data_IF_181502165026
#
_entry.id   IF_181502165026
#
_cell.length_a   1.000
_cell.length_b   1.000
_cell.length_c   1.000
_cell.angle_alpha   90.00
_cell.angle_beta   90.00
_cell.angle_gamma   90.00
#
_symmetry.space_group_name_H-M   'P 1'
#
loop_
_entity.id
_entity.type
_entity.pdbx_description
1 polymer ?
#
# COMPACT_ATOMS: atom_id res chain seq x y z
N UNK A 1 -23.28 4.82 25.54
CA UNK A 1 -23.85 4.18 24.47
C UNK A 1 -23.49 4.23 22.80
N UNK A 2 -22.09 3.41 23.07
CA UNK A 2 -21.19 3.18 21.87
C UNK A 2 -22.54 2.94 20.99
N UNK A 3 -22.66 3.29 19.87
CA UNK A 3 -23.62 3.05 18.93
C UNK A 3 -22.33 1.89 17.61
N UNK A 4 -22.71 0.34 18.03
CA UNK A 4 -21.81 -0.65 16.78
C UNK A 4 -22.22 -0.07 15.50
N UNK A 5 -21.24 0.12 14.90
CA UNK A 5 -21.26 0.18 13.52
C UNK A 5 -22.19 -1.05 12.82
N UNK A 6 -23.84 -0.74 12.12
CA UNK A 6 -24.41 -1.69 11.61
C UNK A 6 -23.17 -2.30 9.85
N UNK A 7 -22.72 -2.97 10.16
CA UNK A 7 -22.37 -3.81 8.85
C UNK A 7 -20.99 -4.69 8.59
N UNK A 8 -20.90 -5.43 10.03
CA UNK A 8 -19.52 -6.13 10.53
C UNK A 8 -20.19 -7.73 9.72
N UNK A 9 -20.02 -7.89 8.51
CA UNK A 9 -20.39 -8.98 8.04
C UNK A 9 -19.18 -9.97 8.13
N UNK A 10 -20.02 -11.33 9.09
CA UNK A 10 -19.14 -11.88 9.56
C UNK A 10 -18.60 -13.07 8.50
N UNK A 11 -17.34 -13.94 8.92
CA UNK A 11 -17.13 -14.45 7.67
C UNK A 11 -17.63 -15.99 8.33
N UNK A 12 -17.44 -16.93 7.92
CA UNK A 12 -17.97 -18.54 7.61
C UNK A 12 -18.14 -18.60 9.02
N UNK A 13 -16.73 -18.97 9.77
CA UNK A 13 -16.34 -19.25 11.09
C UNK A 13 -17.09 -18.38 12.16
N UNK A 14 -17.94 -17.37 11.75
CA UNK A 14 -18.26 -16.29 12.48
C UNK A 14 -17.38 -14.98 13.09
N UNK A 15 -15.84 -15.06 12.26
CA UNK A 15 -15.05 -14.49 13.08
C UNK A 15 -14.53 -13.62 11.78
N UNK A 16 -14.47 -12.11 11.73
CA UNK A 16 -13.72 -11.39 10.78
C UNK A 16 -12.87 -11.84 10.42
N UNK A 17 -12.16 -11.99 9.22
CA UNK A 17 -10.57 -11.57 9.05
C UNK A 17 -9.22 -11.05 9.55
N UNK A 18 -8.28 -10.98 10.06
CA UNK A 18 -7.69 -10.81 10.86
C UNK A 18 -6.50 -9.90 9.58
N UNK A 19 -6.56 -8.43 9.29
CA UNK A 19 -5.93 -7.93 8.43
C UNK A 19 -5.18 -7.39 8.65
N UNK A 20 -3.16 -7.31 8.77
CA UNK A 20 -2.26 -6.56 9.28
C UNK A 20 -1.75 -5.53 8.52
N UNK A 21 -1.84 -4.26 9.05
CA UNK A 21 -1.44 -2.63 8.40
C UNK A 21 -0.22 -2.67 8.94
N UNK A 22 0.72 -2.44 8.23
CA UNK A 22 1.85 -1.86 8.33
C UNK A 22 2.22 -0.80 8.69
N UNK A 23 2.81 -0.28 9.93
CA UNK A 23 2.91 1.71 10.53
C UNK A 23 3.62 2.03 10.68
N UNK A 24 4.44 3.16 10.72
CA UNK A 24 5.56 3.73 10.64
C UNK A 24 5.99 4.32 11.99
N UNK A 25 7.21 4.15 12.43
CA UNK A 25 7.55 4.60 13.85
C UNK A 25 8.40 5.83 13.57
N UNK A 26 8.23 6.95 14.31
CA UNK A 26 8.59 8.59 13.89
C UNK A 26 8.38 9.62 15.27
N UNK A 27 9.43 10.33 16.05
CA UNK A 27 8.90 11.21 17.02
C UNK A 27 7.82 11.67 16.55
N UNK A 28 7.52 11.86 17.66
CA UNK A 28 5.64 12.01 17.67
C UNK A 28 5.65 12.56 19.08
N UNK A 29 4.59 14.25 18.99
CA UNK A 29 4.70 15.08 19.93
C UNK A 29 2.81 14.73 20.50
N UNK A 30 2.27 14.31 21.38
CA UNK A 30 1.18 14.46 22.16
C UNK A 30 1.60 14.62 23.24
N UNK A 31 -0.02 15.40 23.98
CA UNK A 31 0.26 15.51 25.34
C UNK A 31 1.05 16.45 25.81
N UNK A 32 1.61 15.64 26.81
CA UNK A 32 3.17 16.40 27.32
C UNK A 32 4.42 15.58 26.29
N UNK A 33 4.14 14.41 26.06
CA UNK A 33 5.25 13.62 25.49
C UNK A 33 6.01 13.88 24.21
N UNK A 34 6.97 13.86 24.18
CA UNK A 34 8.23 13.74 22.88
C UNK A 34 8.75 12.81 22.65
N UNK A 35 8.11 11.39 22.06
CA UNK A 35 8.90 9.98 22.04
C UNK A 35 8.78 9.71 20.66
N UNK A 36 9.79 8.66 20.11
CA UNK A 36 9.27 8.03 19.36
C UNK A 36 7.52 7.30 19.86
N UNK A 37 6.68 6.87 18.22
CA UNK A 37 5.40 6.66 18.17
C UNK A 37 5.33 6.00 17.16
N UNK A 38 4.61 4.66 17.66
CA UNK A 38 4.11 3.97 16.30
C UNK A 38 2.82 4.37 15.47
N UNK A 39 3.01 5.30 14.05
CA UNK A 39 1.82 6.02 13.69
C UNK A 39 1.73 5.50 12.75
N UNK A 40 0.15 5.48 12.48
CA UNK A 40 -0.52 4.83 11.25
C UNK A 40 -2.15 5.90 10.72
N UNK A 41 -2.27 6.45 9.42
CA UNK A 41 -3.39 7.17 9.60
C UNK A 41 -4.52 6.38 10.21
N UNK A 42 -5.67 7.00 10.74
CA UNK A 42 -7.12 6.15 11.30
C UNK A 42 -7.89 5.76 10.00
N UNK A 43 -7.38 6.20 8.70
CA UNK A 43 -7.92 5.90 7.48
C UNK A 43 -7.66 4.56 7.18
N UNK A 44 -6.89 4.44 7.29
CA UNK A 44 -6.17 2.71 7.06
C UNK A 44 -7.23 1.26 7.98
N UNK A 45 -7.00 1.97 8.94
CA UNK A 45 -8.14 0.80 10.06
C UNK A 45 -9.45 0.82 9.79
N UNK A 46 -9.82 2.05 9.63
CA UNK A 46 -11.35 2.17 9.44
C UNK A 46 -11.85 2.05 7.99
N UNK A 47 -10.63 1.59 7.04
CA UNK A 47 -10.88 1.10 5.84
C UNK A 47 -11.15 -0.27 5.78
N UNK A 48 -9.82 -1.05 6.18
CA UNK A 48 -10.41 -2.37 7.14
C UNK A 48 -11.53 -2.66 7.58
N UNK A 49 -12.05 -1.95 8.67
CA UNK A 49 -12.92 -2.55 9.49
C UNK A 49 -14.73 -2.06 8.13
N UNK A 50 -14.79 -0.94 7.84
CA UNK A 50 -15.65 -0.99 6.70
C UNK A 50 -15.75 -2.22 5.99
N UNK A 51 -14.66 -2.83 4.94
CA UNK A 51 -14.57 -3.74 4.38
C UNK A 51 -15.10 -5.39 5.20
N UNK A 52 -14.78 -5.51 6.49
CA UNK A 52 -15.70 -6.06 7.54
C UNK A 52 -14.31 -7.15 8.18
N UNK A 53 -13.72 -6.30 8.00
CA UNK A 53 -12.00 -7.11 8.14
C UNK A 53 -11.69 -6.67 9.97
N UNK A 54 -10.72 -7.16 10.61
CA UNK A 54 -10.79 -6.98 12.55
C UNK A 54 -9.33 -6.39 11.88
N UNK A 55 -8.76 -4.77 12.28
CA UNK A 55 -7.54 -4.31 11.63
C UNK A 55 -6.02 -4.84 12.86
N UNK A 56 -5.18 -4.94 12.46
CA UNK A 56 -4.12 -5.03 13.85
C UNK A 56 -2.82 -4.56 12.88
N UNK A 57 -2.32 -3.54 13.39
CA UNK A 57 -1.95 -2.89 13.71
C UNK A 57 0.28 -3.61 13.71
N UNK A 58 0.55 -3.29 12.58
CA UNK A 58 1.66 -4.04 12.93
C UNK A 58 3.34 -3.01 12.77
N UNK A 59 3.82 -2.61 13.98
CA UNK A 59 5.46 -1.47 14.21
C UNK A 59 5.99 -2.29 13.35
N UNK A 60 6.99 -1.38 12.53
CA UNK A 60 8.23 -1.82 12.27
C UNK A 60 9.22 -2.54 13.00
N UNK A 61 10.25 -3.94 12.56
CA UNK A 61 10.48 -4.54 13.50
C UNK A 61 9.91 -5.45 13.63
N UNK A 62 8.49 -5.76 13.79
CA UNK A 62 7.88 -6.97 13.90
C UNK A 62 8.44 -7.94 13.02
N UNK A 63 8.66 -9.48 13.24
CA UNK A 63 8.98 -10.80 12.63
C UNK A 63 7.76 -11.08 12.02
N UNK A 64 8.55 -11.99 10.90
CA UNK A 64 7.52 -12.51 10.34
C UNK A 64 6.74 -13.59 10.53
N UNK A 65 7.01 -14.36 12.19
CA UNK A 65 5.70 -14.68 12.50
C UNK A 65 4.41 -13.89 12.92
N UNK A 66 4.59 -13.05 12.73
CA UNK A 66 3.33 -12.42 13.04
C UNK A 66 2.23 -12.51 11.80
N UNK A 67 2.68 -13.11 10.88
CA UNK A 67 1.80 -14.10 9.66
C UNK A 67 1.16 -15.01 9.94
N UNK A 68 1.87 -15.66 11.02
CA UNK A 68 0.76 -16.82 11.60
C UNK A 68 -0.68 -16.36 12.49
N UNK A 69 -0.80 -15.47 12.21
CA UNK A 69 -2.01 -14.59 13.18
C UNK A 69 -2.89 -13.55 12.06
N UNK A 70 -2.45 -13.67 10.81
CA UNK A 70 -2.72 -12.58 9.79
C UNK A 70 -3.58 -13.44 8.96
N UNK A 71 -5.07 -13.08 8.57
CA UNK A 71 -5.62 -13.74 6.93
C UNK A 71 -5.29 -12.66 6.01
N UNK A 72 -5.09 -12.17 6.14
CA UNK A 72 -4.76 -10.48 4.85
C UNK A 72 -3.31 -9.31 5.23
N UNK A 73 -2.79 -9.09 4.74
CA UNK A 73 -2.10 -7.67 4.84
C UNK A 73 -2.31 -6.91 4.04
N UNK A 74 -1.93 -5.46 4.95
CA UNK A 74 -2.12 -3.91 4.26
C UNK A 74 -0.76 -3.88 4.55
N UNK A 75 0.57 -3.60 2.90
CA UNK A 75 1.78 -2.40 3.28
C UNK A 75 1.10 -1.21 2.99
N UNK A 76 0.77 -0.29 3.83
CA UNK A 76 0.72 0.92 4.08
C UNK A 76 1.45 1.86 3.22
N UNK A 77 1.06 3.42 2.71
CA UNK A 77 2.05 4.25 2.42
C UNK A 77 3.24 4.85 3.61
N UNK A 78 3.77 5.68 3.01
CA UNK A 78 4.75 6.59 4.29
C UNK A 78 5.77 6.65 3.56
N UNK A 79 7.34 6.78 4.27
CA UNK A 79 8.29 7.39 3.74
C UNK A 79 9.11 6.80 2.78
N UNK A 80 10.00 7.73 2.36
CA UNK A 80 11.05 6.82 1.14
C UNK A 80 11.37 5.31 1.22
N UNK A 81 11.86 4.88 0.24
CA UNK A 81 12.69 3.63 0.58
C UNK A 81 13.88 4.00 -0.14
N UNK A 82 14.58 3.30 0.54
CA UNK A 82 16.05 3.63 0.76
C UNK A 82 16.48 2.70 -0.72
N UNK A 83 17.01 3.80 -1.26
CA UNK A 83 17.77 3.47 -2.70
C UNK A 83 18.45 2.02 -2.91
N UNK A 84 19.30 1.64 -1.98
CA UNK A 84 19.89 0.69 -1.97
C UNK A 84 18.97 -1.30 -1.92
N UNK A 85 17.93 -0.89 -1.69
CA UNK A 85 17.24 -2.05 -2.25
C UNK A 85 16.69 -2.23 -3.73
N UNK A 86 17.49 -1.48 -4.06
CA UNK A 86 17.00 -1.36 -6.25
C UNK A 86 17.82 -0.70 -6.94
N UNK A 87 19.57 -1.08 -5.78
CA UNK A 87 21.10 -1.27 -6.55
C UNK A 87 20.96 0.27 -7.38
N UNK A 88 20.15 1.61 -6.81
CA UNK A 88 20.54 2.94 -7.15
C UNK A 88 21.36 3.56 -5.83
N UNK A 89 22.30 5.26 -6.45
CA UNK A 89 22.65 5.68 -5.81
C UNK A 89 21.28 6.81 -5.07
N UNK A 90 21.77 7.21 -4.58
CA UNK A 90 20.73 8.13 -3.12
C UNK A 90 20.87 9.73 -4.11
N UNK A 91 19.44 9.92 -4.28
CA UNK A 91 19.08 11.04 -4.90
C UNK A 91 19.10 11.85 -3.35
N UNK A 92 19.12 13.18 -3.81
CA UNK A 92 19.21 14.18 -2.88
C UNK A 92 17.70 14.54 -2.27
N UNK A 93 16.71 14.01 -3.27
CA UNK A 93 15.29 14.48 -2.97
C UNK A 93 14.48 13.42 -2.05
N UNK A 94 15.52 11.87 -1.40
CA UNK A 94 15.33 10.73 -1.21
C UNK A 94 15.94 11.11 0.23
N UNK A 95 14.94 12.02 1.70
CA UNK A 95 15.00 12.27 2.61
C UNK A 95 14.66 11.51 3.85
N UNK A 96 13.53 10.99 3.54
CA UNK A 96 12.96 10.65 4.81
C UNK A 96 12.80 8.59 4.31
N UNK A 97 13.66 7.68 5.17
CA UNK A 97 13.60 6.68 4.92
C UNK A 97 13.77 6.00 6.23
N UNK A 98 13.69 5.00 6.45
CA UNK A 98 14.12 4.36 7.65
C UNK A 98 14.29 2.62 7.46
N UNK A 99 15.70 2.33 7.66
CA UNK A 99 16.27 0.79 7.30
C UNK A 99 15.56 -0.69 7.72
N UNK A 100 15.07 0.14 9.29
CA UNK A 100 14.45 -1.00 10.35
C UNK A 100 13.05 -0.99 9.84
N UNK A 101 12.08 -0.06 9.08
CA UNK A 101 11.16 -0.18 8.55
C UNK A 101 11.27 -0.92 7.00
N UNK A 102 12.42 -0.90 6.10
CA UNK A 102 12.51 -1.14 4.84
C UNK A 102 12.92 -2.65 4.66
N UNK A 103 13.47 -3.31 6.00
CA UNK A 103 13.97 -4.99 6.32
C UNK A 103 13.04 -5.45 6.81
N UNK A 104 11.85 -5.06 7.61
CA UNK A 104 10.58 -5.94 8.52
C UNK A 104 9.43 -5.48 7.49
N UNK A 105 9.33 -4.86 6.67
CA UNK A 105 8.64 -4.92 5.60
C UNK A 105 8.90 -5.55 4.30
N UNK A 106 10.28 -6.16 4.00
CA UNK A 106 10.62 -6.88 2.71
C UNK A 106 10.52 -8.17 3.63
N UNK A 107 10.51 -8.55 4.62
CA UNK A 107 10.50 -9.98 4.93
C UNK A 107 9.19 -10.03 5.27
N UNK A 108 8.17 -9.90 5.62
CA UNK A 108 6.55 -9.59 6.05
C UNK A 108 6.38 -9.76 4.60
N UNK A 109 6.34 -9.11 3.41
CA UNK A 109 6.22 -9.02 2.14
C UNK A 109 6.35 -10.43 1.67
N UNK A 110 7.90 -11.08 1.43
CA UNK A 110 8.38 -11.81 1.02
C UNK A 110 7.75 -13.10 1.62
N UNK A 111 7.44 -13.17 2.73
CA UNK A 111 6.52 -14.36 3.84
C UNK A 111 5.09 -14.31 3.63
N UNK A 112 4.21 -12.81 3.64
CA UNK A 112 3.46 -13.19 2.48
C UNK A 112 2.90 -13.78 1.53
N UNK A 113 3.70 -13.30 0.29
CA UNK A 113 4.44 -13.86 -0.89
C UNK A 113 4.22 -15.50 -1.07
N UNK A 114 5.17 -16.02 -0.10
CA UNK A 114 5.43 -17.66 0.00
C UNK A 114 4.45 -18.53 0.62
N UNK A 115 3.22 -17.79 1.48
CA UNK A 115 1.78 -18.59 2.09
C UNK A 115 1.17 -18.22 1.56
N UNK A 116 0.78 -17.35 0.04
CA UNK A 116 -0.41 -16.77 -0.36
C UNK A 116 -1.32 -15.94 0.27
N UNK A 117 -0.97 -15.14 1.16
CA UNK A 117 -1.37 -14.66 2.17
C UNK A 117 -2.08 -13.62 1.07
N UNK A 118 -2.86 -12.33 1.27
CA UNK A 118 -3.75 -11.76 0.21
C UNK A 118 -2.91 -10.57 0.51
N UNK A 119 -2.53 -9.68 -0.45
CA UNK A 119 -1.51 -8.64 -0.26
C UNK A 119 -2.25 -7.58 -0.95
N UNK A 120 -2.42 -6.49 -0.27
CA UNK A 120 -2.29 -4.65 -0.76
C UNK A 120 -1.52 -4.16 -0.48
N UNK A 121 -0.85 -3.41 -1.53
CA UNK A 121 0.46 -2.76 -1.43
C UNK A 121 -0.49 -1.34 -2.02
N UNK A 122 -0.08 -0.40 -0.68
CA UNK A 122 -0.68 1.08 -0.96
C UNK A 122 0.40 2.08 -0.88
N UNK A 123 0.69 2.86 -1.81
CA UNK A 123 1.62 3.84 -2.28
C UNK A 123 3.29 2.77 -1.84
N UNK A 124 3.78 3.94 -1.05
CA UNK A 124 5.26 3.05 -0.62
C UNK A 124 4.97 1.38 -0.50
N UNK A 125 3.78 1.12 -0.33
CA UNK A 125 3.59 -0.80 -0.30
C UNK A 125 3.84 -0.93 -1.65
N UNK A 126 2.93 -0.08 -2.70
CA UNK A 126 3.15 -0.90 -3.88
C UNK A 126 4.80 -0.92 -4.39
N UNK A 127 5.41 0.39 -3.95
CA UNK A 127 6.65 0.52 -5.21
C UNK A 127 7.91 -0.49 -3.86
N UNK A 128 7.41 -0.70 -2.92
CA UNK A 128 8.26 -1.87 -2.08
C UNK A 128 7.75 -3.45 -3.12
N UNK A 129 6.90 -3.67 -3.14
CA UNK A 129 6.59 -5.36 -3.91
C UNK A 129 7.23 -4.76 -5.18
N UNK A 130 7.08 -3.52 -6.46
CA UNK A 130 7.74 -3.23 -7.53
C UNK A 130 9.35 -3.96 -7.17
N UNK A 131 9.92 -3.43 -6.64
CA UNK A 131 11.17 -3.39 -5.78
C UNK A 131 11.46 -4.85 -5.51
N UNK A 132 11.06 -5.74 -5.01
CA UNK A 132 11.14 -7.32 -4.71
C UNK A 132 10.79 -8.15 -5.57
N UNK A 133 10.10 -7.42 -6.65
CA UNK A 133 9.69 -8.19 -8.02
C UNK A 133 11.21 -8.22 -8.97
N UNK A 134 12.06 -6.92 -8.66
CA UNK A 134 13.27 -6.46 -9.09
C UNK A 134 13.03 -5.42 -10.00
N UNK A 135 12.39 -4.71 -9.98
CA UNK A 135 11.53 -3.48 -10.29
C UNK A 135 12.77 -2.30 -9.91
N UNK A 136 12.87 -1.35 -10.57
CA UNK A 136 13.02 0.55 -10.03
C UNK A 136 12.17 1.30 -10.29
N UNK A 137 13.10 2.90 -9.76
CA UNK A 137 12.19 3.62 -9.18
C UNK A 137 12.58 4.49 -9.78
N UNK A 138 11.73 5.61 -10.25
CA UNK A 138 11.96 7.62 -10.13
C UNK A 138 11.80 7.80 -8.68
N UNK A 139 13.69 8.18 -8.19
CA UNK A 139 13.06 8.58 -6.99
C UNK A 139 12.76 9.84 -6.53
N UNK A 140 12.63 10.72 -7.54
CA UNK A 140 12.16 12.40 -7.68
C UNK A 140 11.30 12.70 -9.19
N UNK A 141 10.07 12.87 -9.22
CA UNK A 141 8.86 12.82 -10.30
C UNK A 141 8.92 14.24 -10.69
N UNK A 142 9.14 15.31 -10.11
CA UNK A 142 9.45 16.57 -10.17
C UNK A 142 10.23 16.98 -10.88
N UNK A 143 11.08 16.59 -11.35
CA UNK A 143 12.68 16.32 -12.07
C UNK A 143 12.67 15.07 -12.86
N UNK A 144 11.66 14.33 -12.94
CA UNK A 144 11.96 13.51 -13.87
C UNK A 144 11.06 14.10 -15.45
N UNK A 145 11.43 13.89 -16.41
CA UNK A 145 10.97 14.58 -17.53
C UNK A 145 10.02 13.84 -17.94
N UNK A 146 8.56 14.31 -18.54
CA UNK A 146 7.17 14.08 -18.53
C UNK A 146 6.26 13.45 -17.47
N UNK A 147 7.30 13.35 -16.21
CA UNK A 147 6.28 13.43 -14.63
C UNK A 147 6.26 14.14 -13.47
N UNK A 148 6.55 15.58 -14.30
CA UNK A 148 6.37 16.67 -13.40
C UNK A 148 5.20 17.06 -12.56
N UNK A 149 3.85 16.33 -13.15
CA UNK A 149 2.97 16.62 -12.67
C UNK A 149 2.17 16.08 -11.35
N UNK A 150 3.16 15.07 -11.20
CA UNK A 150 2.59 14.38 -10.19
C UNK A 150 3.48 14.83 -8.59
N UNK A 151 1.88 15.30 -7.74
CA UNK A 151 2.27 15.90 -6.72
C UNK A 151 2.37 15.37 -5.31
N UNK A 152 2.45 15.48 -4.31
CA UNK A 152 2.86 15.15 -2.78
C UNK A 152 3.67 15.46 -1.98
N UNK A 153 4.86 15.82 -2.70
CA UNK A 153 5.94 16.51 -2.00
C UNK A 153 6.12 17.58 -1.93
N UNK A 154 5.99 18.66 -0.49
CA UNK A 154 5.70 19.42 0.49
C UNK A 154 4.25 19.82 0.60
N UNK A 155 3.29 18.36 1.18
CA UNK A 155 1.90 18.62 1.26
C UNK A 155 0.75 18.59 0.63
N UNK A 156 1.05 18.94 -0.72
CA UNK A 156 0.29 19.26 -1.72
C UNK A 156 -0.09 17.96 -2.12
N UNK A 157 -1.42 18.15 -2.75
CA UNK A 157 -2.31 17.12 -2.76
C UNK A 157 -2.50 17.29 -4.59
N UNK A 158 -2.41 16.28 -5.00
CA UNK A 158 -3.27 16.41 -7.00
C UNK A 158 -4.23 15.71 -7.07
N UNK A 159 -4.81 15.67 -8.17
CA UNK A 159 -5.56 14.23 -8.67
C UNK A 159 -5.21 14.14 -10.20
N UNK A 160 -5.02 13.51 -10.53
CA UNK A 160 -5.22 12.60 -11.80
C UNK A 160 -6.39 11.62 -12.37
N UNK A 161 -6.47 11.33 -13.64
CA UNK A 161 -7.43 10.18 -14.16
C UNK A 161 -5.90 9.23 -14.15
N UNK A 162 -6.31 8.08 -14.10
CA UNK A 162 -6.13 6.58 -13.87
C UNK A 162 -6.68 5.48 -14.63
N UNK A 163 -6.11 4.92 -15.73
CA UNK A 163 -6.76 4.00 -16.63
C UNK A 163 -6.21 2.92 -16.25
N UNK A 164 -7.13 1.50 -16.44
CA UNK A 164 -7.07 0.61 -15.73
C UNK A 164 -6.94 -0.20 -16.95
N UNK A 165 -6.14 -1.26 -16.85
CA UNK A 165 -5.83 -2.42 -18.23
C UNK A 165 -7.08 -3.48 -18.36
N UNK A 166 -7.11 -3.72 -19.16
CA UNK A 166 -8.63 -4.79 -19.39
C UNK A 166 -8.05 -6.09 -19.21
N UNK A 167 -9.06 -6.84 -18.47
CA UNK A 167 -9.04 -8.00 -17.92
C UNK A 167 -7.67 -8.24 -17.11
N UNK A 168 -7.44 -6.93 -15.93
CA UNK A 168 -7.08 -6.77 -14.51
C UNK A 168 -7.62 -7.06 -13.91
N UNK A 169 -7.74 -7.90 -12.32
CA UNK A 169 -8.36 -7.94 -11.30
C UNK A 169 -9.40 -6.22 -10.73
N UNK A 170 -7.97 -5.41 -10.98
CA UNK A 170 -8.31 -3.92 -10.90
C UNK A 170 -9.22 -3.37 -11.62
N UNK A 171 -9.21 -3.72 -12.62
CA UNK A 171 -10.31 -3.48 -13.50
C UNK A 171 -11.83 -4.01 -13.12
N UNK A 172 -11.79 -5.38 -12.87
CA UNK A 172 -12.79 -5.73 -12.40
C UNK A 172 -13.68 -4.93 -11.23
N UNK A 173 -12.51 -4.70 -9.93
CA UNK A 173 -12.79 -4.09 -8.75
C UNK A 173 -13.45 -2.52 -9.04
N UNK A 174 -12.95 -1.79 -9.63
CA UNK A 174 -13.23 -0.20 -9.97
C UNK A 174 -13.24 0.06 -11.17
N UNK A 175 -13.76 -0.75 -12.63
CA UNK A 175 -13.75 -0.35 -14.02
C UNK A 175 -13.08 0.25 -14.67
N UNK A 176 -12.72 0.85 -15.57
CA UNK A 176 -11.86 1.48 -16.73
C UNK A 176 -11.03 2.32 -16.61
N UNK A 177 -12.00 3.20 -15.57
CA UNK A 177 -10.88 4.63 -15.15
C UNK A 177 -11.54 5.24 -13.89
N UNK A 178 -10.76 5.92 -13.27
CA UNK A 178 -10.66 6.61 -11.73
C UNK A 178 -10.20 7.61 -11.60
N UNK A 179 -10.40 8.58 -10.90
CA UNK A 179 -9.62 9.76 -10.33
C UNK A 179 -9.14 9.29 -9.60
N UNK A 180 -7.67 9.33 -9.44
CA UNK A 180 -6.88 9.14 -8.23
C UNK A 180 -6.09 10.35 -7.32
N UNK A 181 -5.82 10.47 -6.11
CA UNK A 181 -5.11 11.58 -5.54
C UNK A 181 -3.63 10.95 -5.53
N UNK A 182 -3.00 11.98 -5.91
CA UNK A 182 -1.81 12.16 -5.72
C UNK A 182 -1.03 12.60 -5.03
N UNK A 183 -0.19 12.17 -4.04
CA UNK A 183 0.74 12.72 -2.65
C UNK A 183 1.70 11.55 -2.80
N UNK A 184 2.37 11.43 -3.51
CA UNK A 184 3.92 10.95 -3.70
C UNK A 184 5.04 11.62 -4.73
N UNK A 185 6.31 11.99 -4.50
CA UNK A 185 6.95 12.07 -5.73
C UNK A 185 7.66 10.97 -6.18
N UNK A 186 7.96 10.00 -5.55
CA UNK A 186 8.39 8.64 -5.82
C UNK A 186 7.44 7.81 -7.21
N UNK A 187 7.92 7.38 -8.14
CA UNK A 187 7.62 6.32 -8.65
C UNK A 187 8.01 5.03 -9.23
N UNK A 188 7.00 4.31 -10.30
CA UNK A 188 7.72 3.17 -10.64
C UNK A 188 8.09 3.33 -11.92
N UNK A 189 9.42 2.74 -12.16
CA UNK A 189 10.18 2.66 -13.15
C UNK A 189 10.13 1.70 -14.49
N UNK A 190 10.33 0.77 -13.55
CA UNK A 190 10.22 -0.97 -14.13
C UNK A 190 9.44 -1.73 -13.03
N UNK A 191 8.12 -2.34 -13.11
CA UNK A 191 7.64 -3.25 -12.29
C UNK A 191 7.82 -4.21 -12.01
N UNK A 192 9.19 -5.07 -12.71
CA UNK A 192 10.07 -6.33 -12.29
C UNK A 192 9.08 -7.35 -13.16
N UNK A 193 8.95 -8.61 -12.27
CA UNK A 193 7.86 -9.36 -13.00
C UNK A 193 6.60 -9.26 -12.96
N UNK A 194 6.25 -8.17 -12.04
CA UNK A 194 4.69 -7.54 -11.72
C UNK A 194 4.08 -7.35 -13.06
N UNK A 195 2.54 -7.88 -13.38
CA UNK A 195 2.02 -7.60 -14.49
C UNK A 195 1.12 -6.00 -13.94
N UNK A 196 1.73 -5.04 -14.94
CA UNK A 196 0.66 -3.37 -14.69
C UNK A 196 -0.40 -4.00 -14.85
N UNK A 197 -1.48 -3.16 -13.56
CA UNK A 197 -2.73 -3.38 -14.05
C UNK A 197 -3.36 -1.85 -14.04
N UNK A 198 -2.42 -0.71 -14.28
CA UNK A 198 -3.39 0.81 -14.03
C UNK A 198 -1.83 1.79 -14.53
N UNK A 199 -2.03 3.06 -15.48
CA UNK A 199 -1.40 3.89 -15.92
C UNK A 199 -2.00 5.41 -15.15
N UNK A 200 -1.46 6.42 -15.70
CA UNK A 200 -1.73 7.43 -15.22
C UNK A 200 -1.95 7.50 -16.20
N UNK A 201 -3.21 8.93 -16.88
CA UNK A 201 -4.04 8.97 -18.21
C UNK A 201 -3.46 10.73 -18.93
N UNK A 202 -2.57 10.98 -18.18
CA UNK A 202 -1.73 11.74 -18.79
C UNK A 202 -0.64 11.70 -18.87
N UNK A 203 0.37 10.81 -18.43
CA UNK A 203 1.97 10.60 -19.09
C UNK A 203 2.32 9.29 -18.42
N UNK A 204 1.59 8.26 -18.45
CA UNK A 204 1.51 6.83 -18.63
C UNK A 204 2.57 6.20 -17.39
N UNK A 205 2.49 6.79 -16.29
CA UNK A 205 3.40 6.43 -15.20
C UNK A 205 2.72 5.00 -14.48
N UNK A 206 3.26 4.36 -14.35
CA UNK A 206 2.43 2.72 -13.38
C UNK A 206 1.94 3.80 -12.44
N UNK A 207 0.36 3.29 -12.43
CA UNK A 207 -0.58 3.70 -11.04
C UNK A 207 -0.90 2.20 -9.96
N UNK A 208 -0.58 1.04 -10.99
CA UNK A 208 -1.04 -0.41 -10.14
C UNK A 208 -0.57 -1.01 -10.73
N UNK A 209 -0.11 -2.35 -10.10
CA UNK A 209 0.29 -3.75 -10.49
C UNK A 209 -0.46 -4.92 -9.64
N UNK A 210 -0.26 -6.08 -10.17
CA UNK A 210 -0.86 -7.08 -10.00
C UNK A 210 0.06 -8.34 -10.09
N UNK A 211 -0.22 -9.38 -9.26
CA UNK A 211 0.15 -11.01 -9.51
C UNK A 211 -0.99 -11.52 -9.81
N UNK A 212 -1.54 -12.76 -10.90
CA UNK A 212 -2.76 -13.36 -11.35
C UNK A 212 -2.89 -14.56 -10.54
N UNK A 213 -1.45 -15.01 -10.05
CA UNK A 213 -1.02 -16.40 -9.72
C UNK A 213 -1.32 -16.98 -7.78
N UNK A 214 -1.67 -15.33 -7.31
CA UNK A 214 -1.72 -15.82 -6.15
C UNK A 214 -3.39 -15.28 -5.94
N UNK A 215 -3.88 -15.35 -4.51
CA UNK A 215 -5.21 -15.03 -4.01
C UNK A 215 -5.45 -13.99 -4.41
N UNK A 216 -4.93 -12.97 -3.61
CA UNK A 216 -4.52 -11.61 -4.02
C UNK A 216 -3.35 -11.37 -3.77
N UNK A 217 -3.01 -10.56 -4.58
CA UNK A 217 -1.88 -9.40 -4.42
C UNK A 217 -1.58 -8.59 -5.59
N UNK A 218 -2.28 -7.30 -5.13
CA UNK A 218 -2.76 -5.65 -5.71
C UNK A 218 -1.84 -5.04 -5.13
N UNK A 219 -1.24 -4.07 -5.67
CA UNK A 219 -0.51 -2.75 -5.46
C UNK A 219 -0.98 -0.95 -6.29
N UNK A 220 -1.02 0.27 -5.81
CA UNK A 220 -1.78 0.87 -6.01
C UNK A 220 -0.69 1.95 -5.65
N UNK A 221 -0.51 2.84 -6.69
CA UNK A 221 0.66 4.12 -6.00
C UNK A 221 -0.35 5.23 -5.34
N UNK A 222 -1.68 5.65 -5.33
CA UNK A 222 -2.66 6.23 -5.10
C UNK A 222 -2.91 5.75 -3.18
N UNK A 223 -3.76 6.99 -2.46
CA UNK A 223 -4.56 6.40 -1.26
C UNK A 223 -5.69 6.08 -1.62
N UNK A 224 -6.44 4.84 -1.66
CA UNK A 224 -8.10 4.01 -2.04
C UNK A 224 -8.41 4.53 -0.62
N UNK A 225 -7.92 4.78 0.47
CA UNK A 225 -8.71 4.80 1.71
C UNK A 225 -9.02 6.34 2.40
N UNK A 226 -8.67 7.22 1.88
CA UNK A 226 -8.67 8.60 1.71
C UNK A 226 -9.76 9.32 0.78
N UNK A 227 -10.27 8.39 -0.64
CA UNK A 227 -11.31 9.01 -1.58
C UNK A 227 -12.02 7.72 -1.76
N UNK A 228 -12.57 6.91 -0.72
CA UNK A 228 -13.52 6.07 -0.91
C UNK A 228 -13.38 4.90 -1.78
N UNK A 229 -12.33 4.69 -2.02
CA UNK A 229 -11.36 3.44 -2.93
C UNK A 229 -11.98 2.13 -2.21
N UNK A 230 -13.35 1.94 -1.39
CA UNK A 230 -13.28 1.09 -0.72
C UNK A 230 -13.41 -0.77 -1.18
N UNK A 231 -13.45 -0.92 -2.42
CA UNK A 231 -13.81 -1.54 -3.19
C UNK A 231 -12.71 -2.85 -2.82
N UNK A 232 -11.36 -2.00 -2.97
CA UNK A 232 -10.20 -2.76 -2.77
C UNK A 232 -9.62 -3.25 -1.50
N UNK A 233 -10.05 -2.99 -0.73
CA UNK A 233 -10.13 -3.27 0.63
C UNK A 233 -11.38 -4.29 0.99
N UNK A 234 -12.30 -4.39 0.35
CA UNK A 234 -13.78 -5.57 0.21
C UNK A 234 -12.65 -6.56 -0.33
N UNK A 235 -12.35 -6.53 -1.72
CA UNK A 235 -11.72 -7.54 -2.39
C UNK A 235 -10.39 -8.20 -1.60
N UNK A 236 -9.65 -7.47 -0.67
CA UNK A 236 -8.83 -8.47 0.11
C UNK A 236 -9.33 -9.12 1.26
N UNK A 237 -10.21 -8.34 2.02
CA UNK A 237 -11.01 -8.60 3.06
C UNK A 237 -11.96 -9.93 2.26
N UNK A 238 -12.26 -10.35 1.44
CA UNK A 238 -13.22 -11.41 0.77
C UNK A 238 -11.66 -12.34 0.45
N UNK A 239 -10.81 -12.26 -0.16
CA UNK A 239 -9.63 -12.81 0.01
C UNK A 239 -9.22 -13.27 1.03
N UNK A 240 -9.01 -12.94 2.40
CA UNK A 240 -8.97 -13.74 3.64
C UNK A 240 -9.76 -14.21 4.13
N UNK A 241 -11.31 -13.91 3.63
CA UNK A 241 -11.91 -15.18 4.48
C UNK A 241 -12.02 -16.94 3.75
N UNK A 242 -11.56 -16.94 2.57
CA UNK A 242 -11.37 -18.17 2.47
C UNK A 242 -9.50 -19.07 2.56
N UNK A 243 -8.86 -18.07 3.78
CA UNK A 243 -7.83 -18.42 4.17
C UNK A 243 -7.34 -19.82 5.24
#
# INVERSE_FOLDING_TARGET
>A
MYLQPEGCSMAANGKAPVIGITACKRPSTFGAWNIDAVIIPATYTNAVSEAGGSPLILPPGCCASMLDVLDGIVFSGGPDLHPSLYDQELDPHTTEFYPEQDESESALMRGAIERDIPILGVCRGMQLMCILHGGSMHQHLPETAGHEEHGGWNGVITEHGVNMVEGTRLAEILGDHVTANSTHHQGIDDPGTLRVSARSSHDDLIEAVERDDLKFCLGVQWHPERIGHIGLYRSLVEAARGS
#
